data_IF_008080576133
#
_entry.id   IF_008080576133
#
_cell.length_a   1.000
_cell.length_b   1.000
_cell.length_c   1.000
_cell.angle_alpha   90.00
_cell.angle_beta   90.00
_cell.angle_gamma   90.00
#
_symmetry.space_group_name_H-M   'P 1'
#
loop_
_entity.id
_entity.type
_entity.pdbx_description
1 polymer ?
#
# COMPACT_ATOMS: atom_id res chain seq x y z
N UNK A 1 -4.72 31.97 53.50
CA UNK A 1 -5.80 31.21 53.93
C UNK A 1 -5.97 30.10 52.76
N UNK A 2 -6.18 29.07 53.45
CA UNK A 2 -6.07 27.75 52.96
C UNK A 2 -7.30 27.34 52.72
N UNK A 3 -8.37 27.31 51.94
CA UNK A 3 -9.59 26.14 51.27
C UNK A 3 -9.73 25.27 51.71
N UNK A 4 -9.89 24.58 53.16
CA UNK A 4 -9.58 23.45 53.84
C UNK A 4 -11.43 22.79 53.45
N UNK A 5 -11.27 21.93 52.29
CA UNK A 5 -12.48 21.43 52.15
C UNK A 5 -13.45 20.30 53.19
N UNK A 6 -14.39 20.65 53.00
CA UNK A 6 -15.09 20.09 54.19
C UNK A 6 -15.69 18.48 54.03
N UNK A 7 -15.20 17.46 55.23
CA UNK A 7 -15.36 16.29 55.10
C UNK A 7 -16.47 15.88 54.43
N UNK A 8 -17.28 16.16 54.23
CA UNK A 8 -18.35 16.03 53.52
C UNK A 8 -18.61 15.93 51.83
N UNK A 9 -17.51 17.24 51.39
CA UNK A 9 -17.18 17.42 50.06
C UNK A 9 -15.96 16.37 49.83
N UNK A 10 -15.51 15.90 50.49
CA UNK A 10 -14.06 14.92 50.04
C UNK A 10 -14.61 13.58 50.38
N UNK A 11 -16.23 13.49 51.18
CA UNK A 11 -16.67 11.71 51.03
C UNK A 11 -17.23 12.21 49.49
N UNK A 12 -17.95 13.30 49.22
CA UNK A 12 -18.81 13.08 48.03
C UNK A 12 -17.90 13.12 46.53
N UNK A 13 -16.70 13.35 46.64
CA UNK A 13 -15.40 13.45 45.90
C UNK A 13 -15.15 12.09 45.88
N UNK A 14 -14.61 11.39 46.88
CA UNK A 14 -14.67 9.92 47.01
C UNK A 14 -15.88 9.04 46.68
N UNK A 15 -17.03 9.02 46.83
CA UNK A 15 -17.83 8.44 46.41
C UNK A 15 -18.15 8.87 44.83
N UNK A 16 -17.69 9.69 44.30
CA UNK A 16 -17.92 10.04 43.28
C UNK A 16 -16.75 9.89 42.13
N UNK A 17 -15.35 9.30 42.75
CA UNK A 17 -14.45 8.55 42.32
C UNK A 17 -14.70 7.45 41.67
N UNK A 18 -14.71 6.71 43.19
CA UNK A 18 -15.57 5.12 43.49
C UNK A 18 -16.16 4.20 42.16
N UNK A 19 -17.79 5.93 42.44
CA UNK A 19 -18.89 5.47 41.14
C UNK A 19 -18.05 5.44 39.88
N UNK A 20 -17.43 6.17 39.21
CA UNK A 20 -16.52 6.17 38.10
C UNK A 20 -15.15 5.07 37.54
N UNK A 21 -14.41 4.56 38.90
CA UNK A 21 -13.78 3.77 38.87
C UNK A 21 -14.72 2.40 38.56
N UNK A 22 -15.86 1.98 39.34
CA UNK A 22 -16.78 0.81 39.52
C UNK A 22 -17.68 0.70 37.86
N UNK A 23 -17.53 1.60 37.07
CA UNK A 23 -18.42 1.74 35.88
C UNK A 23 -17.71 0.66 35.16
N UNK A 24 -18.61 -0.34 34.37
CA UNK A 24 -17.58 -1.05 33.24
C UNK A 24 -17.19 -0.64 32.36
N UNK A 25 -15.67 -1.45 32.20
CA UNK A 25 -15.11 -0.81 30.97
C UNK A 25 -15.72 -0.49 29.72
N UNK A 26 -15.46 0.73 28.66
CA UNK A 26 -15.94 1.26 27.97
C UNK A 26 -15.22 -0.02 26.70
N UNK A 27 -16.24 -0.15 25.85
CA UNK A 27 -15.53 -0.82 24.44
C UNK A 27 -15.48 0.33 23.35
N UNK A 28 -14.46 -0.20 22.20
CA UNK A 28 -14.15 0.27 21.22
C UNK A 28 -14.62 -0.30 20.15
N UNK A 29 -14.93 0.74 18.79
CA UNK A 29 -15.05 0.31 17.86
C UNK A 29 -15.04 1.02 16.60
N UNK A 30 -14.73 0.71 15.61
CA UNK A 30 -14.28 1.73 14.12
C UNK A 30 -15.40 2.39 13.78
N UNK A 31 -16.01 3.44 13.38
CA UNK A 31 -16.96 4.05 12.79
C UNK A 31 -17.11 3.70 11.57
N UNK A 32 -18.10 3.40 10.84
CA UNK A 32 -17.83 2.65 9.48
C UNK A 32 -19.21 4.22 8.64
N UNK A 33 -19.58 4.45 9.15
CA UNK A 33 -20.56 5.39 8.20
C UNK A 33 -21.49 6.78 9.04
N UNK A 34 -22.30 7.46 8.62
CA UNK A 34 -22.79 8.24 9.78
C UNK A 34 -24.32 8.34 9.02
N UNK A 35 -24.87 8.49 9.63
CA UNK A 35 -26.71 8.94 9.28
C UNK A 35 -27.32 9.96 10.04
N UNK A 36 -27.04 11.10 9.62
CA UNK A 36 -27.09 12.20 10.52
C UNK A 36 -29.14 12.49 10.73
N UNK A 37 -29.42 11.76 9.86
CA UNK A 37 -31.09 12.09 9.66
C UNK A 37 -31.67 11.23 10.78
N UNK A 38 -31.36 10.23 10.95
CA UNK A 38 -31.44 9.31 12.09
C UNK A 38 -31.14 9.64 13.51
N UNK A 39 -30.01 10.21 13.47
CA UNK A 39 -28.84 10.20 14.63
C UNK A 39 -28.47 9.22 15.13
N UNK A 40 -28.20 8.17 14.01
CA UNK A 40 -27.11 6.70 14.00
C UNK A 40 -26.02 6.72 13.39
N UNK A 41 -24.98 6.04 13.37
CA UNK A 41 -24.06 5.35 13.04
C UNK A 41 -24.32 3.70 12.91
N UNK A 42 -23.41 3.39 11.72
CA UNK A 42 -22.57 2.04 11.45
C UNK A 42 -21.30 1.78 12.40
N UNK A 43 -21.21 0.81 13.06
CA UNK A 43 -20.04 0.76 13.71
C UNK A 43 -19.55 -0.49 13.50
N UNK A 44 -18.06 -0.77 13.61
CA UNK A 44 -17.77 -2.20 13.51
C UNK A 44 -17.10 -2.34 14.97
N UNK A 45 -17.40 -3.97 15.36
CA UNK A 45 -16.87 -4.00 16.29
C UNK A 45 -15.38 -5.10 16.30
N UNK A 46 -14.14 -4.70 17.09
CA UNK A 46 -13.01 -5.78 16.94
C UNK A 46 -13.20 -7.24 16.30
N UNK A 47 -14.61 -7.90 16.45
CA UNK A 47 -14.94 -8.94 16.32
C UNK A 47 -15.15 -9.49 15.11
N UNK A 48 -15.72 -8.16 14.44
CA UNK A 48 -15.94 -8.38 12.77
C UNK A 48 -17.74 -8.11 13.16
N UNK A 49 -18.45 -8.02 13.80
CA UNK A 49 -20.02 -7.94 14.01
C UNK A 49 -19.77 -6.30 13.75
N UNK A 50 -21.00 -5.77 13.20
CA UNK A 50 -21.73 -4.59 12.77
C UNK A 50 -22.70 -4.24 13.26
N UNK A 51 -22.62 -2.91 13.69
CA UNK A 51 -24.07 -2.29 14.40
C UNK A 51 -24.40 -1.24 14.08
N UNK A 52 -25.83 -0.96 13.65
CA UNK A 52 -26.60 0.53 13.83
C UNK A 52 -26.80 0.93 15.41
N UNK A 53 -26.07 1.61 15.75
CA UNK A 53 -25.90 2.28 16.93
C UNK A 53 -26.58 3.82 16.81
N UNK A 54 -27.18 4.46 18.31
CA UNK A 54 -27.29 5.95 18.39
C UNK A 54 -25.86 6.28 18.70
N UNK A 55 -25.82 8.05 18.49
CA UNK A 55 -24.64 8.50 19.20
C UNK A 55 -24.64 9.95 19.95
N UNK A 56 -23.97 9.85 21.33
CA UNK A 56 -24.32 11.28 21.71
C UNK A 56 -23.98 12.51 20.43
N UNK A 57 -25.18 13.23 20.68
CA UNK A 57 -25.22 14.22 19.48
C UNK A 57 -24.39 15.50 19.50
N UNK A 58 -23.94 15.62 20.81
CA UNK A 58 -22.37 16.62 21.05
C UNK A 58 -21.35 16.32 20.56
N UNK A 59 -21.40 14.86 19.57
CA UNK A 59 -19.95 14.50 18.52
C UNK A 59 -20.63 14.79 17.88
N UNK A 60 -22.06 15.25 17.09
CA UNK A 60 -22.18 14.89 15.37
C UNK A 60 -21.08 15.74 14.27
N UNK A 61 -20.33 16.85 14.61
CA UNK A 61 -19.61 17.60 13.63
C UNK A 61 -18.12 17.16 14.16
N UNK A 62 -18.06 15.99 15.16
CA UNK A 62 -16.45 15.35 15.69
C UNK A 62 -16.83 14.17 14.78
N UNK A 63 -17.67 13.27 14.74
CA UNK A 63 -17.29 12.38 13.93
C UNK A 63 -16.67 12.15 12.62
N UNK A 64 -16.08 11.01 12.10
CA UNK A 64 -15.56 10.92 10.77
C UNK A 64 -15.58 9.58 10.51
N UNK A 65 -15.77 8.63 9.73
CA UNK A 65 -15.58 7.66 9.42
C UNK A 65 -14.00 7.01 9.36
N UNK A 66 -14.01 5.78 9.80
CA UNK A 66 -12.79 5.41 10.33
C UNK A 66 -12.20 5.76 11.36
N UNK A 67 -12.55 6.30 12.03
CA UNK A 67 -12.49 6.87 13.88
C UNK A 67 -12.61 5.91 14.31
N UNK A 68 -11.84 5.70 15.54
CA UNK A 68 -12.36 5.12 16.73
C UNK A 68 -13.22 5.49 17.60
N UNK A 69 -14.06 5.10 17.85
CA UNK A 69 -15.30 5.61 18.96
C UNK A 69 -15.67 4.88 20.41
N UNK A 70 -16.07 5.41 21.53
CA UNK A 70 -16.16 4.52 22.73
C UNK A 70 -17.88 4.10 22.84
N UNK A 71 -18.25 3.52 23.24
CA UNK A 71 -19.28 2.84 23.05
C UNK A 71 -19.66 2.79 24.52
N UNK A 72 -20.70 2.98 25.40
CA UNK A 72 -21.84 2.43 25.96
C UNK A 72 -21.56 0.91 26.09
N UNK A 73 -21.26 0.23 27.40
CA UNK A 73 -21.23 -1.12 27.22
C UNK A 73 -22.52 -1.90 27.44
N UNK A 74 -23.85 -1.33 27.76
CA UNK A 74 -25.39 -1.64 28.14
C UNK A 74 -25.99 -1.42 26.69
N UNK A 75 -25.73 -0.40 26.09
CA UNK A 75 -26.47 -0.18 24.88
C UNK A 75 -25.28 -0.43 23.48
N UNK A 76 -23.97 0.18 23.79
CA UNK A 76 -23.39 0.23 22.78
C UNK A 76 -23.56 2.00 21.76
N UNK A 77 -24.14 2.87 22.45
CA UNK A 77 -23.95 4.09 21.99
C UNK A 77 -22.95 4.72 21.96
N UNK A 78 -22.13 5.00 20.50
CA UNK A 78 -21.20 5.85 20.71
C UNK A 78 -21.84 7.42 21.81
N UNK A 79 -20.93 7.24 23.23
CA UNK A 79 -20.61 8.46 24.07
C UNK A 79 -19.36 8.57 24.26
N UNK A 80 -18.55 8.49 23.10
CA UNK A 80 -16.91 9.70 23.14
C UNK A 80 -16.45 9.24 21.82
N UNK A 81 -15.15 10.07 21.21
CA UNK A 81 -14.31 9.57 20.47
C UNK A 81 -12.91 8.75 21.17
N UNK A 82 -12.69 7.60 20.45
CA UNK A 82 -11.44 6.94 21.11
C UNK A 82 -10.19 7.73 20.55
N UNK A 83 -9.29 7.31 21.61
CA UNK A 83 -7.93 7.48 21.09
C UNK A 83 -7.48 6.95 19.83
N UNK A 84 -5.78 7.06 18.94
CA UNK A 84 -5.34 6.24 18.38
C UNK A 84 -5.20 5.00 18.59
N UNK A 85 -6.17 3.73 17.92
CA UNK A 85 -5.28 2.41 18.61
C UNK A 85 -4.37 2.28 17.56
N UNK A 86 -3.30 1.89 18.35
CA UNK A 86 -2.07 1.51 17.56
C UNK A 86 -1.78 0.25 17.38
N UNK A 87 -2.78 -1.24 17.36
CA UNK A 87 -2.82 -1.88 17.07
C UNK A 87 -3.64 -2.58 16.08
N UNK A 88 -3.56 -1.81 14.31
CA UNK A 88 -4.05 -2.12 13.30
C UNK A 88 -3.01 -3.07 12.32
N UNK A 89 -3.84 -3.94 11.69
CA UNK A 89 -3.71 -5.15 10.84
C UNK A 89 -3.04 -4.16 9.22
N UNK A 90 -2.26 -4.60 8.86
CA UNK A 90 -1.66 -4.05 7.48
C UNK A 90 -2.35 -5.49 6.40
N UNK A 91 -2.88 -5.13 5.14
CA UNK A 91 -3.03 -5.84 4.36
C UNK A 91 -2.37 -5.59 2.26
N UNK A 92 -3.04 -6.10 1.78
CA UNK A 92 -2.58 -6.14 0.16
C UNK A 92 -4.40 -5.77 -0.76
N UNK A 93 -4.18 -4.47 -1.25
CA UNK A 93 -5.16 -3.99 -2.17
C UNK A 93 -5.14 -5.31 -3.58
N UNK A 94 -6.15 -6.41 -3.37
CA UNK A 94 -6.54 -7.40 -4.49
C UNK A 94 -6.84 -6.75 -5.65
N UNK A 95 -7.81 -6.05 -5.62
CA UNK A 95 -8.82 -5.50 -6.81
C UNK A 95 -9.53 -4.12 -5.96
N UNK A 96 -9.70 -3.13 -7.34
CA UNK A 96 -11.17 -2.01 -6.63
C UNK A 96 -12.09 -2.16 -7.59
N UNK A 97 -13.26 -2.30 -6.91
CA UNK A 97 -14.67 -2.46 -7.40
C UNK A 97 -15.20 -0.81 -7.79
N UNK A 98 -15.84 -1.14 -9.23
CA UNK A 98 -16.94 0.14 -9.62
C UNK A 98 -17.52 1.00 -8.60
N UNK A 99 -18.32 0.78 -7.33
CA UNK A 99 -18.64 1.17 -6.38
C UNK A 99 -17.87 2.32 -5.36
N UNK A 100 -16.77 1.75 -5.84
CA UNK A 100 -15.47 2.70 -4.57
C UNK A 100 -15.05 1.32 -3.49
N UNK A 101 -15.69 0.28 -3.32
CA UNK A 101 -15.27 -1.05 -2.11
C UNK A 101 -13.65 -1.43 -2.81
N UNK A 102 -13.33 -1.94 -1.58
CA UNK A 102 -11.65 -2.36 -2.09
C UNK A 102 -12.04 -4.55 -1.92
N UNK A 103 -11.34 -4.80 -2.82
CA UNK A 103 -10.89 -6.62 -2.15
C UNK A 103 -9.77 -6.72 -1.98
N UNK A 104 -9.54 -6.90 -0.65
CA UNK A 104 -8.13 -7.39 -0.02
C UNK A 104 -7.89 -8.65 -0.02
N UNK A 105 -6.82 -8.78 0.45
CA UNK A 105 -6.18 -10.09 1.01
C UNK A 105 -6.94 -10.20 2.86
N UNK A 106 -7.18 -11.46 2.93
CA UNK A 106 -7.50 -11.53 4.36
C UNK A 106 -7.56 -13.34 4.77
N UNK A 107 -6.45 -13.42 5.09
CA UNK A 107 -5.69 -14.60 5.59
C UNK A 107 -5.60 -15.71 4.50
N UNK A 108 -5.44 -15.61 3.51
CA UNK A 108 -5.20 -15.49 1.82
C UNK A 108 -6.61 -16.40 1.02
N UNK A 109 -8.14 -15.38 1.75
CA UNK A 109 -9.22 -15.49 1.05
C UNK A 109 -9.43 -13.53 0.51
N UNK A 110 -10.18 -13.85 -0.03
CA UNK A 110 -10.59 -12.46 -0.64
C UNK A 110 -11.89 -11.70 0.51
N UNK A 111 -11.85 -10.96 0.75
CA UNK A 111 -12.56 -9.94 1.41
C UNK A 111 -13.21 -8.39 0.71
N UNK A 112 -14.17 -8.24 0.83
CA UNK A 112 -14.52 -6.80 0.03
C UNK A 112 -14.78 -6.25 1.14
N UNK A 113 -14.14 -4.55 1.09
CA UNK A 113 -14.46 -3.67 2.17
C UNK A 113 -14.57 -2.77 1.73
N UNK A 114 -14.87 -1.39 2.99
CA UNK A 114 -15.06 0.23 2.11
C UNK A 114 -13.34 0.40 2.58
N UNK A 115 -13.42 1.58 1.88
CA UNK A 115 -11.97 2.21 2.46
C UNK A 115 -12.58 4.05 2.22
N UNK A 116 -11.74 4.85 3.29
CA UNK A 116 -11.92 6.47 3.61
C UNK A 116 -11.24 7.08 2.54
N UNK A 117 -9.82 6.13 2.20
CA UNK A 117 -8.41 6.50 1.58
C UNK A 117 -9.26 6.34 0.21
N UNK A 118 -9.10 7.23 -0.40
CA UNK A 118 -9.11 7.85 -2.44
C UNK A 118 -7.56 7.45 -3.43
N UNK A 119 -7.59 6.80 -4.08
CA UNK A 119 -6.71 6.89 -4.92
C UNK A 119 -5.90 5.91 -4.89
N UNK A 120 -6.66 4.37 -4.20
CA UNK A 120 -5.63 3.39 -3.81
C UNK A 120 -5.81 2.78 -5.34
N UNK A 121 -4.33 2.05 -5.36
CA UNK A 121 -3.90 1.09 -6.87
C UNK A 121 -4.31 -0.39 -5.84
N UNK A 122 -3.99 -1.37 -7.00
CA UNK A 122 -4.01 -2.85 -6.67
C UNK A 122 -2.41 -3.04 -6.52
N UNK A 123 -2.13 -4.01 -5.76
CA UNK A 123 -0.81 -4.20 -4.73
C UNK A 123 -0.26 -2.95 -3.94
N UNK A 124 -1.23 -2.32 -3.46
CA UNK A 124 -1.04 -1.00 -2.31
C UNK A 124 -0.85 -1.70 -1.46
N UNK A 125 -0.39 -1.68 0.08
CA UNK A 125 -0.24 -1.95 1.14
C UNK A 125 -1.01 -1.29 1.96
N UNK A 126 -1.89 -1.36 2.59
CA UNK A 126 -2.96 -0.55 3.46
C UNK A 126 -3.23 -1.25 4.76
N UNK A 127 -3.41 -0.08 5.41
CA UNK A 127 -3.74 -0.35 7.14
C UNK A 127 -5.31 -0.54 6.92
N UNK A 128 -5.58 -1.22 7.46
CA UNK A 128 -7.30 -1.63 7.70
C UNK A 128 -7.14 -1.64 9.35
N UNK A 129 -8.59 -1.05 9.46
CA UNK A 129 -8.97 -1.81 10.95
C UNK A 129 -9.40 -3.33 11.67
N UNK A 130 -9.26 -3.99 13.28
CA UNK A 130 -9.08 -4.82 13.37
C UNK A 130 -10.37 -5.67 12.96
N UNK A 131 -11.42 -5.36 12.31
CA UNK A 131 -12.77 -6.08 12.26
C UNK A 131 -12.43 -6.83 10.71
N UNK A 132 -11.49 -5.87 9.97
CA UNK A 132 -11.09 -6.43 8.45
C UNK A 132 -12.61 -5.80 7.86
N UNK A 133 -12.98 -4.42 7.98
CA UNK A 133 -14.47 -3.50 7.73
C UNK A 133 -14.26 -2.38 6.71
N UNK A 134 -12.69 -2.00 6.83
CA UNK A 134 -12.24 -0.16 6.26
C UNK A 134 -10.96 0.20 6.52
N UNK A 135 -11.12 -0.06 5.23
CA UNK A 135 -9.50 0.42 4.98
C UNK A 135 -9.46 2.20 5.35
N UNK A 136 -8.20 2.20 6.56
CA UNK A 136 -8.12 3.70 7.11
C UNK A 136 -7.23 4.55 6.82
N UNK A 137 -5.85 3.72 6.09
CA UNK A 137 -4.28 4.14 5.45
C UNK A 137 -4.06 3.57 4.33
N UNK A 138 -3.57 3.99 3.63
CA UNK A 138 -2.63 3.93 2.39
C UNK A 138 -1.30 3.86 2.67
N UNK A 139 -0.43 3.04 2.61
CA UNK A 139 0.76 2.88 2.99
C UNK A 139 1.93 2.92 1.80
N UNK A 140 1.02 2.62 0.60
CA UNK A 140 1.50 2.69 -0.85
C UNK A 140 1.83 1.01 -0.41
N UNK A 141 2.89 1.25 -2.26
CA UNK A 141 3.17 0.04 -2.31
C UNK A 141 4.42 -0.69 -1.46
N UNK A 142 4.51 -0.97 -0.98
CA UNK A 142 5.68 -1.88 0.36
C UNK A 142 6.11 -2.99 -0.34
N UNK A 143 4.95 -3.39 -0.97
CA UNK A 143 5.61 -4.62 -1.86
C UNK A 143 6.60 -4.22 -3.12
N UNK A 144 7.60 -3.48 -3.14
CA UNK A 144 8.09 -3.27 -4.24
C UNK A 144 9.50 -4.33 -3.93
N UNK A 145 8.33 -5.64 -4.27
CA UNK A 145 8.97 -6.93 -4.32
C UNK A 145 10.06 -6.98 -5.54
N UNK A 146 10.84 -5.75 -6.19
CA UNK A 146 11.27 -5.66 -7.21
C UNK A 146 11.96 -4.14 -6.55
N UNK A 147 13.22 -3.89 -6.70
CA UNK A 147 13.79 -2.40 -6.67
C UNK A 147 13.62 -2.35 -7.62
N UNK A 148 13.03 -1.31 -8.60
CA UNK A 148 13.35 -0.63 -9.84
C UNK A 148 14.12 0.15 -9.44
N UNK A 149 15.49 -0.13 -9.58
CA UNK A 149 16.74 0.93 -9.76
C UNK A 149 17.07 1.61 -10.68
N UNK A 150 17.44 2.89 -10.64
CA UNK A 150 17.88 3.94 -11.39
C UNK A 150 19.05 3.08 -12.55
N UNK A 151 18.91 3.30 -13.92
CA UNK A 151 19.79 2.83 -14.64
C UNK A 151 21.30 2.70 -13.92
N UNK A 152 21.92 2.15 -13.83
CA UNK A 152 23.29 1.76 -13.71
C UNK A 152 24.03 2.59 -15.09
N UNK A 153 25.29 3.32 -14.28
CA UNK A 153 26.09 3.83 -15.26
C UNK A 153 27.13 3.10 -15.99
N UNK A 154 26.50 2.23 -16.90
CA UNK A 154 27.50 1.39 -17.61
C UNK A 154 27.91 1.70 -19.38
N UNK A 155 28.47 2.19 -19.68
CA UNK A 155 28.44 2.73 -21.29
C UNK A 155 28.89 1.80 -22.10
N UNK A 156 28.74 1.11 -23.12
CA UNK A 156 29.56 0.34 -23.95
C UNK A 156 31.37 0.19 -23.94
N UNK A 157 31.86 1.30 -23.44
CA UNK A 157 33.28 1.62 -23.37
C UNK A 157 33.76 0.98 -21.97
N UNK A 158 32.64 0.17 -21.40
CA UNK A 158 32.96 -0.27 -19.97
C UNK A 158 32.95 -1.77 -20.19
N UNK A 159 32.55 -2.35 -21.01
CA UNK A 159 32.86 -3.50 -21.62
C UNK A 159 34.03 -3.65 -22.53
N UNK A 160 34.60 -4.78 -22.43
CA UNK A 160 35.72 -5.45 -23.49
C UNK A 160 35.82 -6.97 -23.66
N UNK A 161 36.16 -6.60 -24.79
CA UNK A 161 36.36 -8.34 -25.86
C UNK A 161 34.88 -9.02 -25.96
N UNK A 162 34.00 -7.67 -26.09
CA UNK A 162 32.78 -8.57 -26.53
C UNK A 162 32.08 -7.84 -27.71
N UNK A 163 32.74 -6.95 -28.38
CA UNK A 163 32.93 -5.97 -29.73
C UNK A 163 31.91 -6.55 -30.46
N UNK A 164 31.21 -7.63 -30.61
CA UNK A 164 30.42 -8.63 -31.85
C UNK A 164 29.54 -8.66 -31.45
N UNK A 165 29.35 -8.88 -29.60
CA UNK A 165 28.22 -9.35 -29.53
C UNK A 165 27.55 -8.10 -28.89
N UNK A 166 27.57 -6.73 -28.85
CA UNK A 166 27.36 -5.51 -28.54
C UNK A 166 27.25 -5.23 -30.03
N UNK A 167 27.87 -5.45 -30.82
CA UNK A 167 27.08 -5.00 -32.04
C UNK A 167 25.58 -5.75 -32.47
N UNK A 168 26.14 -6.77 -32.48
CA UNK A 168 24.43 -7.88 -32.46
C UNK A 168 23.39 -7.06 -32.03
N UNK A 169 23.84 -6.88 -30.75
CA UNK A 169 22.78 -6.26 -29.31
C UNK A 169 22.16 -4.74 -30.12
N UNK A 170 22.75 -4.29 -30.41
CA UNK A 170 23.03 -2.74 -31.00
C UNK A 170 22.17 -2.79 -32.09
N UNK A 171 22.03 -3.85 -32.77
CA UNK A 171 21.26 -4.28 -34.15
C UNK A 171 19.94 -4.48 -33.71
N UNK A 172 19.87 -4.99 -33.20
CA UNK A 172 18.76 -5.84 -32.33
C UNK A 172 17.63 -5.13 -31.79
N UNK A 173 18.36 -4.20 -30.47
CA UNK A 173 17.00 -3.50 -29.83
C UNK A 173 17.67 -2.16 -29.93
N UNK A 174 18.70 -1.40 -30.38
CA UNK A 174 19.32 -0.33 -30.28
C UNK A 174 18.52 0.37 -31.55
N UNK A 175 18.72 -0.37 -32.67
CA UNK A 175 18.55 -0.08 -34.00
C UNK A 175 16.95 0.51 -34.19
N UNK A 176 16.32 -0.65 -33.31
CA UNK A 176 14.70 -0.37 -33.62
C UNK A 176 13.80 0.48 -32.44
N UNK A 177 14.82 0.89 -31.84
CA UNK A 177 14.39 1.53 -30.57
C UNK A 177 14.19 2.99 -30.99
N UNK A 178 15.29 3.09 -31.40
CA UNK A 178 16.47 4.69 -31.90
C UNK A 178 15.45 4.72 -33.35
N UNK A 179 15.28 4.39 -34.23
CA UNK A 179 14.76 4.34 -35.94
C UNK A 179 12.92 3.91 -35.86
N UNK A 180 12.74 4.41 -34.75
CA UNK A 180 11.15 3.73 -34.85
C UNK A 180 10.30 3.84 -35.92
N UNK A 181 10.33 5.13 -36.67
CA UNK A 181 9.93 5.49 -38.14
C UNK A 181 10.06 4.90 -39.21
N UNK A 182 11.90 4.38 -39.17
CA UNK A 182 12.67 3.56 -40.30
C UNK A 182 11.34 2.47 -40.17
N UNK A 183 11.39 1.47 -39.05
CA UNK A 183 11.43 0.36 -39.11
C UNK A 183 9.96 -0.26 -39.29
N UNK A 184 9.03 0.78 -38.63
CA UNK A 184 7.51 1.38 -39.00
C UNK A 184 6.78 0.98 -40.44
N UNK A 185 7.86 1.30 -41.45
CA UNK A 185 7.72 0.91 -43.05
C UNK A 185 8.06 -0.39 -43.56
N UNK A 186 8.79 -0.98 -42.69
CA UNK A 186 8.58 -2.45 -43.11
C UNK A 186 8.11 -3.86 -42.27
N UNK A 187 6.86 -3.65 -42.39
CA UNK A 187 5.68 -4.52 -41.06
C UNK A 187 6.55 -5.69 -40.61
N UNK A 188 6.77 -6.48 -41.83
CA UNK A 188 7.85 -7.75 -41.27
C UNK A 188 8.41 -7.91 -40.38
N UNK A 189 9.25 -6.90 -40.13
CA UNK A 189 10.46 -6.53 -39.50
C UNK A 189 9.84 -5.98 -38.22
N UNK A 190 9.86 -6.96 -37.31
CA UNK A 190 9.16 -7.19 -35.66
C UNK A 190 10.34 -6.69 -34.96
N UNK A 191 10.82 -5.74 -33.95
CA UNK A 191 11.57 -5.87 -33.05
C UNK A 191 11.76 -6.96 -31.92
N UNK A 192 12.95 -7.05 -31.11
CA UNK A 192 13.23 -8.27 -30.79
C UNK A 192 12.44 -7.86 -29.32
N UNK A 193 11.90 -9.00 -28.78
CA UNK A 193 10.96 -8.85 -27.53
C UNK A 193 11.37 -9.34 -26.10
N UNK A 194 12.56 -10.05 -26.39
CA UNK A 194 13.84 -10.74 -25.66
C UNK A 194 14.55 -10.79 -26.01
N UNK A 195 16.27 -11.26 -25.26
CA UNK A 195 17.26 -11.76 -25.31
C UNK A 195 17.94 -12.43 -24.62
N UNK A 196 18.37 -13.45 -25.21
CA UNK A 196 18.87 -14.65 -24.15
C UNK A 196 20.52 -14.49 -23.92
N UNK A 197 20.89 -14.04 -23.13
CA UNK A 197 22.26 -14.32 -23.14
C UNK A 197 22.93 -15.48 -22.38
N UNK A 198 23.86 -16.03 -22.89
CA UNK A 198 24.21 -17.44 -22.36
C UNK A 198 25.56 -17.82 -22.37
N UNK A 199 26.36 -18.53 -21.61
CA UNK A 199 27.51 -19.06 -21.88
C UNK A 199 27.84 -18.91 -20.56
N UNK A 200 29.70 -19.43 -20.25
CA UNK A 200 29.95 -19.74 -19.12
C UNK A 200 30.06 -18.64 -18.05
N UNK A 201 30.17 -18.93 -16.24
CA UNK A 201 29.71 -18.18 -15.35
C UNK A 201 30.85 -17.10 -15.62
N UNK A 202 30.84 -15.57 -15.14
CA UNK A 202 31.99 -14.72 -14.77
C UNK A 202 32.02 -13.76 -16.37
N UNK A 203 31.30 -14.16 -17.43
CA UNK A 203 31.78 -13.41 -19.04
C UNK A 203 30.82 -12.39 -19.06
N UNK A 204 30.66 -11.82 -17.80
CA UNK A 204 29.90 -10.17 -18.39
C UNK A 204 28.36 -10.50 -18.50
N UNK A 205 27.82 -11.15 -18.63
CA UNK A 205 25.99 -11.40 -18.80
C UNK A 205 25.25 -10.20 -18.18
N UNK A 206 25.65 -10.39 -16.83
CA UNK A 206 24.49 -9.45 -15.88
C UNK A 206 25.41 -7.85 -16.54
N UNK A 207 26.00 -7.68 -16.60
CA UNK A 207 27.45 -6.23 -16.58
C UNK A 207 26.46 -5.52 -18.37
N UNK A 208 26.29 -6.40 -19.25
CA UNK A 208 25.79 -6.31 -20.89
C UNK A 208 24.73 -6.22 -20.14
N UNK A 209 23.64 -6.74 -19.50
CA UNK A 209 22.41 -6.12 -19.75
C UNK A 209 22.06 -4.16 -19.08
N UNK A 210 23.28 -4.35 -17.92
CA UNK A 210 23.32 -2.66 -17.15
C UNK A 210 23.92 -2.00 -18.51
N UNK A 211 24.70 -2.80 -19.31
CA UNK A 211 24.83 -1.66 -20.39
C UNK A 211 23.91 -1.33 -21.17
N UNK A 212 22.98 -2.42 -21.61
CA UNK A 212 22.20 -2.32 -22.50
C UNK A 212 21.24 -0.94 -21.94
N UNK A 213 20.91 -1.33 -21.30
CA UNK A 213 20.04 -0.59 -20.46
C UNK A 213 20.13 1.44 -20.59
N UNK A 214 21.69 1.15 -20.07
CA UNK A 214 22.19 2.46 -19.80
C UNK A 214 22.01 2.99 -21.51
N UNK A 215 22.65 2.45 -22.41
CA UNK A 215 23.38 3.32 -23.55
C UNK A 215 21.42 3.30 -24.60
N UNK A 216 20.67 2.72 -24.18
CA UNK A 216 19.00 2.73 -24.68
C UNK A 216 18.58 4.19 -23.86
N UNK A 217 18.73 4.50 -22.51
CA UNK A 217 18.32 5.46 -21.85
C UNK A 217 19.11 6.61 -22.68
N UNK A 218 20.29 6.51 -22.25
CA UNK A 218 21.21 7.47 -23.02
C UNK A 218 21.06 7.59 -24.60
N UNK A 219 20.60 7.00 -25.38
CA UNK A 219 20.13 7.58 -26.80
C UNK A 219 18.47 8.24 -26.54
N UNK A 220 18.11 7.71 -25.83
CA UNK A 220 16.51 8.38 -26.05
C UNK A 220 16.74 9.31 -25.34
N UNK A 221 17.53 9.96 -23.96
CA UNK A 221 18.18 11.52 -24.04
C UNK A 221 18.53 12.09 -25.25
N UNK A 222 19.02 11.38 -26.05
CA UNK A 222 20.12 12.39 -27.14
C UNK A 222 18.75 12.40 -28.17
N UNK A 223 17.99 11.79 -28.49
CA UNK A 223 16.48 12.18 -29.39
C UNK A 223 15.39 13.26 -28.64
N UNK A 224 14.80 12.77 -27.64
CA UNK A 224 14.22 13.50 -26.94
C UNK A 224 14.24 14.56 -26.54
N UNK A 225 15.66 14.65 -26.17
CA UNK A 225 15.95 16.10 -25.03
C UNK A 225 15.59 15.41 -23.56
N UNK A 226 15.87 16.48 -22.47
CA UNK A 226 15.18 15.65 -21.34
C UNK A 226 16.49 15.44 -20.25
N UNK A 227 15.96 14.61 -19.32
CA UNK A 227 17.00 14.13 -18.40
C UNK A 227 17.02 12.30 -18.39
N UNK A 228 18.04 11.22 -18.28
CA UNK A 228 18.11 9.97 -18.72
C UNK A 228 16.76 9.54 -17.60
N UNK A 229 15.84 9.01 -19.05
CA UNK A 229 14.46 8.14 -17.92
C UNK A 229 14.85 6.70 -18.68
N UNK A 230 14.71 5.80 -17.95
CA UNK A 230 14.99 4.22 -17.87
C UNK A 230 14.63 4.13 -16.41
N UNK A 231 14.30 2.53 -16.49
CA UNK A 231 14.10 1.65 -15.45
C UNK A 231 15.10 0.56 -15.47
N UNK A 232 15.87 -0.20 -14.74
CA UNK A 232 16.35 -1.47 -14.85
C UNK A 232 15.46 -2.16 -13.76
N UNK A 233 15.25 -3.02 -14.65
CA UNK A 233 14.70 -4.48 -13.10
C UNK A 233 15.53 -5.05 -13.23
N UNK A 234 16.21 -5.25 -12.26
CA UNK A 234 17.08 -7.08 -11.99
C UNK A 234 16.33 -8.07 -10.85
N UNK A 235 16.17 -8.92 -11.57
CA UNK A 235 15.49 -10.32 -10.62
C UNK A 235 16.34 -11.42 -10.61
N UNK A 236 16.89 -12.01 -9.37
CA UNK A 236 18.07 -13.01 -9.46
C UNK A 236 16.87 -14.37 -9.58
N UNK A 237 17.48 -15.04 -9.91
CA UNK A 237 16.86 -16.76 -10.23
C UNK A 237 16.24 -17.06 -8.81
N UNK A 238 17.27 -17.36 -7.96
CA UNK A 238 16.12 -17.47 -6.35
C UNK A 238 15.22 -16.32 -5.78
N UNK A 239 15.67 -14.97 -6.11
CA UNK A 239 15.16 -14.32 -5.87
C UNK A 239 13.45 -14.64 -5.81
N UNK A 240 13.14 -15.46 -7.42
CA UNK A 240 11.87 -15.47 -7.67
C UNK A 240 11.37 -16.41 -7.23
N UNK A 241 12.71 -17.79 -6.83
CA UNK A 241 11.82 -18.64 -6.14
C UNK A 241 11.46 -18.88 -4.94
N UNK A 242 12.17 -17.78 -3.81
CA UNK A 242 11.65 -17.31 -2.67
C UNK A 242 10.60 -16.68 -2.54
N UNK A 243 9.69 -16.32 -3.43
CA UNK A 243 8.04 -15.56 -3.11
C UNK A 243 7.09 -16.63 -3.06
N UNK A 244 7.93 -17.79 -4.28
CA UNK A 244 6.67 -18.64 -4.68
C UNK A 244 6.78 -20.02 -3.66
N UNK A 245 7.95 -20.79 -3.09
CA UNK A 245 8.14 -21.17 -2.28
C UNK A 245 7.94 -21.25 -0.72
N UNK A 246 6.21 -20.60 -0.64
CA UNK A 246 5.77 -20.39 0.66
C UNK A 246 4.23 -20.21 0.40
N UNK A 247 3.58 -20.52 -0.55
CA UNK A 247 2.51 -20.73 -0.81
C UNK A 247 2.17 -22.37 -0.91
N UNK A 248 2.76 -23.04 0.07
CA UNK A 248 2.09 -24.37 0.14
C UNK A 248 1.12 -24.09 1.23
N UNK A 249 -0.02 -24.13 0.63
CA UNK A 249 -1.59 -24.13 0.91
C UNK A 249 -2.71 -23.97 0.48
#
# INVERSE_FOLDING_TARGET
>A
MSDEKSWKEKALEAIAILKKISQPPLQYATLLNIHPENDTVDIALPSGNTFVVYYDTRLKNKLKPGQTVQLSPETYAVVGIGGDIQNRSATIVKDILDDGRVKIDFQGKDRVIHSVVDGLKIGDSVIVDNSYSIILENIGNTTKAYKIDKVPKVPWSAIGGLEKTIEEIQDAIELPFVHKEIYSKFPNKKPVKGVLLYGPPGCGKTMLGKAIAYNLALRQKEQNGGSLNGHFLYVAGPEFLQKFVGVGE
#
